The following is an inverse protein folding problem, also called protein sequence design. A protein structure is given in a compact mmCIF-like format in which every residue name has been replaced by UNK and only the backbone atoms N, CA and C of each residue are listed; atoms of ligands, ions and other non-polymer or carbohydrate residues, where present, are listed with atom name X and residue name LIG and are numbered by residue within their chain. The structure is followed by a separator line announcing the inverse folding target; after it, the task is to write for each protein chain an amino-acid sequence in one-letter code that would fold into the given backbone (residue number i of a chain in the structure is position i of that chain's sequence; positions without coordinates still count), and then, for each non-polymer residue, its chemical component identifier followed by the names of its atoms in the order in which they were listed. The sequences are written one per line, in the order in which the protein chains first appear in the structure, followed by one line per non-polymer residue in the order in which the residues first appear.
data_IF_022684058973
#
_entry.id   IF_022684058973
#
_cell.length_a   1.000
_cell.length_b   1.000
_cell.length_c   1.000
_cell.angle_alpha   90.00
_cell.angle_beta   90.00
_cell.angle_gamma   90.00
#
_symmetry.space_group_name_H-M   'P 1'
#
loop_
_entity.id
_entity.type
_entity.pdbx_description
1 polymer ?
#
# COMPACT_ATOMS: atom_id res chain seq x y z
N UNK A 1 -6.03 -19.95 7.34
CA UNK A 1 -6.77 -19.01 7.35
C UNK A 1 -6.27 -17.29 7.05
N UNK A 2 -6.34 -16.85 6.34
CA UNK A 2 -5.72 -15.68 6.32
C UNK A 2 -6.51 -14.56 7.12
N UNK A 3 -5.88 -14.34 8.23
CA UNK A 3 -6.12 -12.70 9.19
C UNK A 3 -5.93 -12.01 8.19
N UNK A 4 -6.56 -10.70 8.35
CA UNK A 4 -6.69 -9.42 8.00
C UNK A 4 -4.97 -9.00 8.63
N UNK A 5 -4.12 -9.41 9.90
CA UNK A 5 -3.12 -8.77 10.19
C UNK A 5 -2.02 -9.58 8.71
N UNK A 6 -2.08 -11.09 8.62
CA UNK A 6 -0.91 -11.72 7.82
C UNK A 6 -1.28 -11.17 6.27
N UNK A 7 -2.84 -10.43 5.92
CA UNK A 7 -2.77 -9.92 4.67
C UNK A 7 -1.81 -8.62 4.75
N UNK A 8 -2.32 -7.98 5.55
CA UNK A 8 -1.40 -6.46 6.02
C UNK A 8 -0.09 -6.32 5.37
N UNK A 9 0.50 -7.46 6.81
CA UNK A 9 1.98 -7.67 6.59
C UNK A 9 2.62 -8.20 5.42
N UNK A 10 1.92 -9.01 4.44
CA UNK A 10 2.06 -9.64 3.15
C UNK A 10 2.68 -8.13 2.68
N UNK A 11 1.30 -7.43 1.92
CA UNK A 11 1.52 -6.69 1.56
C UNK A 11 2.20 -5.27 1.64
N UNK A 12 2.89 -5.30 3.04
CA UNK A 12 3.73 -4.42 3.76
C UNK A 12 4.83 -4.73 3.09
N UNK A 13 5.50 -6.15 3.42
CA UNK A 13 6.66 -6.81 2.99
C UNK A 13 6.93 -6.40 1.46
N UNK A 14 5.99 -6.82 0.78
CA UNK A 14 5.88 -7.22 -0.43
C UNK A 14 6.15 -5.39 -1.07
N UNK A 15 5.19 -4.92 -1.03
CA UNK A 15 5.47 -3.74 -1.27
C UNK A 15 6.66 -2.71 -1.11
N UNK A 16 7.30 -2.73 0.02
CA UNK A 16 8.82 -1.96 0.36
C UNK A 16 10.07 -3.50 -0.32
N UNK A 17 9.58 -4.44 -0.55
CA UNK A 17 11.00 -5.08 -1.44
C UNK A 17 10.83 -5.27 -2.89
N UNK A 18 9.86 -5.28 -3.57
CA UNK A 18 9.02 -5.26 -4.50
C UNK A 18 8.56 -4.08 -5.78
N UNK A 19 8.56 -3.18 -5.12
CA UNK A 19 8.15 -1.35 -5.12
C UNK A 19 9.16 0.06 -5.09
N UNK A 20 8.89 0.41 -5.77
CA UNK A 20 9.37 2.22 -5.66
C UNK A 20 8.73 3.18 -4.86
N UNK A 21 7.44 2.54 -4.66
CA UNK A 21 6.35 2.97 -3.61
C UNK A 21 6.45 3.46 -2.64
N UNK A 22 7.00 5.03 -2.38
CA UNK A 22 7.32 5.19 -0.99
C UNK A 22 6.09 4.68 0.15
N UNK A 23 6.71 5.13 1.40
CA UNK A 23 6.29 4.72 2.78
C UNK A 23 4.96 5.06 2.93
N UNK A 24 4.88 6.59 2.33
CA UNK A 24 3.50 7.25 2.58
C UNK A 24 2.57 6.87 1.83
N UNK A 25 2.63 6.53 0.50
CA UNK A 25 1.66 6.08 -0.09
C UNK A 25 1.10 4.24 0.28
N UNK A 26 2.02 3.57 0.61
CA UNK A 26 2.21 2.50 1.15
C UNK A 26 1.33 2.13 2.46
N UNK A 27 1.21 3.55 3.39
CA UNK A 27 1.01 3.47 4.79
C UNK A 27 -0.69 3.60 4.27
N UNK A 28 -0.67 5.07 3.57
CA UNK A 28 -2.04 5.37 3.45
C UNK A 28 -2.91 4.35 2.32
N UNK A 29 -2.41 3.01 1.79
CA UNK A 29 -3.38 2.27 1.34
C UNK A 29 -3.85 1.21 2.25
N UNK A 30 -2.74 1.03 3.26
CA UNK A 30 -2.95 0.45 4.39
C UNK A 30 -4.07 1.39 5.46
N UNK A 31 -4.90 2.17 5.25
CA UNK A 31 -5.28 3.15 5.81
C UNK A 31 -4.86 3.34 7.74
N UNK A 32 -3.55 3.12 7.30
CA UNK A 32 -2.65 3.29 8.59
C UNK A 32 -2.62 5.18 9.21
N UNK A 33 -2.54 6.05 10.28
CA UNK A 33 -2.07 7.15 10.94
C UNK A 33 -0.78 7.21 10.53
N UNK A 34 -0.83 7.94 9.55
CA UNK A 34 0.57 8.59 9.76
C UNK A 34 0.89 9.84 11.30
N UNK A 35 2.45 9.89 11.47
CA UNK A 35 2.26 10.87 12.38
C UNK A 35 1.66 12.41 12.56
N UNK A 36 1.71 13.08 11.39
CA UNK A 36 1.26 14.41 11.24
C UNK A 36 -0.09 14.20 10.17
N UNK A 37 -0.84 14.28 11.36
CA UNK A 37 -2.50 14.38 10.51
C UNK A 37 -2.18 15.18 9.31
N UNK A 38 -1.75 16.77 9.33
CA UNK A 38 -1.57 17.75 8.67
C UNK A 38 -1.07 17.63 6.96
N UNK A 39 -0.01 16.89 7.24
CA UNK A 39 0.98 16.67 6.08
C UNK A 39 -0.18 15.42 5.49
N UNK A 40 -0.67 14.58 6.16
CA UNK A 40 -1.40 13.35 5.79
C UNK A 40 -2.37 14.01 4.77
N UNK A 41 -3.29 14.73 5.31
CA UNK A 41 -4.27 15.67 4.79
C UNK A 41 -3.61 15.58 3.13
N UNK A 42 -2.68 16.84 3.15
CA UNK A 42 -2.05 17.56 1.61
C UNK A 42 -2.09 15.87 1.50
N UNK A 43 -1.54 15.01 1.38
CA UNK A 43 -0.76 14.04 1.09
C UNK A 43 -1.75 12.77 0.42
N UNK A 44 -3.34 12.61 1.39
CA UNK A 44 -4.25 11.97 0.55
C UNK A 44 -4.69 12.26 -0.89
N UNK A 45 -4.61 13.89 -0.71
CA UNK A 45 -5.05 14.48 -2.22
C UNK A 45 -3.91 13.76 -3.32
N UNK A 46 -3.03 14.33 -3.06
CA UNK A 46 -1.92 13.90 -3.76
C UNK A 46 -1.18 12.80 -4.26
N UNK A 47 -1.33 12.01 -3.60
CA UNK A 47 -1.11 10.51 -3.95
C UNK A 47 -2.03 9.74 -4.28
N UNK A 48 -3.35 10.19 -4.52
CA UNK A 48 -4.43 9.20 -5.14
C UNK A 48 -4.07 8.04 -6.24
N UNK A 49 -3.72 9.12 -7.19
CA UNK A 49 -2.87 8.08 -8.76
C UNK A 49 -2.18 7.24 -8.01
N UNK A 50 -0.73 7.69 -7.28
CA UNK A 50 -0.21 6.59 -6.90
C UNK A 50 -0.54 5.33 -5.96
N UNK A 51 -1.87 5.35 -5.34
CA UNK A 51 -2.27 4.57 -4.59
C UNK A 51 -3.28 3.63 -5.49
N UNK A 52 -3.43 4.02 -6.60
CA UNK A 52 -3.89 3.33 -7.51
C UNK A 52 -3.48 2.41 -8.07
N UNK A 53 -2.09 3.12 -9.02
CA UNK A 53 -1.09 2.15 -8.94
C UNK A 53 -0.43 1.49 -8.45
N UNK A 54 -0.23 1.24 -7.48
CA UNK A 54 0.47 0.59 -6.10
C UNK A 54 -0.78 -0.31 -6.15
N UNK A 55 -2.21 -0.76 -6.06
CA UNK A 55 -2.91 -1.67 -5.86
C UNK A 55 -3.46 -2.27 -6.99
N UNK A 56 -2.78 -2.16 -8.13
CA UNK A 56 -3.46 -2.29 -9.81
C UNK A 56 -1.55 -3.65 -9.62
N UNK A 57 -0.69 -3.27 -9.06
CA UNK A 57 0.53 -3.81 -9.32
C UNK A 57 0.42 -5.12 -8.37
N UNK A 58 -0.13 -5.06 -6.96
CA UNK A 58 -0.35 -5.66 -6.19
C UNK A 58 -1.48 -6.62 -6.52
N UNK A 59 -2.58 -6.44 -7.28
CA UNK A 59 -3.54 -6.68 -7.79
C UNK A 59 -2.75 -8.05 -8.64
N UNK A 60 -2.04 -7.70 -9.86
CA UNK A 60 -1.28 -8.46 -10.69
C UNK A 60 -0.45 -9.10 -10.15
N UNK A 61 0.46 -8.88 -8.81
CA UNK A 61 1.25 -9.43 -8.19
C UNK A 61 0.49 -10.93 -7.38
N UNK A 62 -1.08 -10.37 -7.27
CA UNK A 62 -1.57 -11.77 -6.50
C UNK A 62 -2.36 -12.82 -7.70
N UNK A 63 -2.51 -12.10 -9.27
CA UNK A 63 -3.34 -13.01 -9.54
C UNK A 63 -1.65 -13.96 -10.94
N UNK A 64 -0.53 -13.59 -10.88
CA UNK A 64 0.39 -13.77 -11.62
C UNK A 64 1.12 -14.91 -9.98
N UNK A 65 1.56 -14.78 -9.17
CA UNK A 65 2.21 -15.82 -8.64
C UNK A 65 1.85 -16.75 -7.94
N UNK A 66 0.08 -16.59 -7.89
CA UNK A 66 -0.71 -18.19 -7.63
C UNK A 66 -1.44 -18.67 -8.76
N UNK A 67 -1.02 -18.83 -9.85
CA UNK A 67 -1.30 -19.63 -10.98
C UNK A 67 -0.19 -20.64 -10.69
#
# INVERSE_FOLDING_TARGET
MITTHGFHSTFRDWSADKTDYSREVCEHVLAHKLPDEVEASYLRGGYLEKRKGLMADWTEFCCTHFN
#
